data_IF_787584396603
#
_entry.id   IF_787584396603
#
_cell.length_a   1.000
_cell.length_b   1.000
_cell.length_c   1.000
_cell.angle_alpha   90.00
_cell.angle_beta   90.00
_cell.angle_gamma   90.00
#
_symmetry.space_group_name_H-M   'P 1'
#
loop_
_entity.id
_entity.type
_entity.pdbx_description
1 polymer ?
#
# COMPACT_ATOMS: atom_id res chain seq x y z
N UNK A 1 -16.32 -15.13 29.04
CA UNK A 1 -16.44 -15.81 27.95
C UNK A 1 -15.66 -15.35 26.89
N UNK A 2 -15.63 -14.46 26.40
CA UNK A 2 -14.55 -14.09 25.02
C UNK A 2 -13.60 -12.92 26.08
N UNK A 3 -12.97 -13.09 26.72
CA UNK A 3 -11.67 -12.83 27.34
C UNK A 3 -11.17 -14.41 27.38
N UNK A 4 -11.78 -15.54 28.03
CA UNK A 4 -10.94 -16.83 28.33
C UNK A 4 -10.90 -17.69 26.49
N UNK A 5 -11.67 -16.79 25.96
CA UNK A 5 -11.51 -17.36 24.15
C UNK A 5 -10.51 -16.95 23.78
N UNK A 6 -10.13 -15.52 24.27
CA UNK A 6 -9.29 -14.67 23.21
C UNK A 6 -7.64 -15.14 23.80
N UNK A 7 -7.49 -15.35 25.10
CA UNK A 7 -6.50 -15.71 25.83
C UNK A 7 -5.80 -17.44 25.71
N UNK A 8 -7.07 -18.28 24.88
CA UNK A 8 -6.81 -19.16 24.89
C UNK A 8 -6.27 -19.64 23.13
N UNK A 9 -6.80 -18.27 22.58
CA UNK A 9 -6.55 -18.22 21.05
C UNK A 9 -4.31 -17.85 21.07
N UNK A 10 -4.43 -17.01 21.86
CA UNK A 10 -2.74 -15.96 22.10
C UNK A 10 -2.12 -17.45 22.83
N UNK A 11 -2.64 -18.24 23.56
CA UNK A 11 -1.86 -19.16 24.41
C UNK A 11 -1.47 -20.05 23.14
N UNK A 12 -2.56 -20.47 22.52
CA UNK A 12 -2.07 -21.18 21.12
C UNK A 12 -0.87 -21.17 20.27
N UNK A 13 -0.28 -19.43 20.16
CA UNK A 13 0.73 -18.80 19.55
C UNK A 13 1.49 -18.79 20.35
N UNK A 14 1.19 -18.36 21.29
CA UNK A 14 2.42 -18.26 22.53
C UNK A 14 2.39 -18.95 23.76
N UNK A 15 2.57 -20.12 23.91
CA UNK A 15 2.46 -21.08 25.10
C UNK A 15 2.61 -20.50 26.40
N UNK A 16 3.65 -20.01 26.48
CA UNK A 16 4.25 -19.15 27.63
C UNK A 16 3.72 -18.07 28.14
N UNK A 17 2.43 -17.66 27.27
CA UNK A 17 1.65 -16.10 27.75
C UNK A 17 1.19 -16.65 29.29
N UNK A 18 1.78 -15.48 30.38
CA UNK A 18 1.19 -15.05 31.24
C UNK A 18 -0.23 -14.58 31.54
N UNK A 19 -1.13 -14.98 32.31
CA UNK A 19 -2.51 -14.63 32.06
C UNK A 19 -2.98 -12.78 33.23
N UNK A 20 -1.52 -12.66 33.86
CA UNK A 20 -1.77 -11.61 34.43
C UNK A 20 -1.14 -10.27 33.78
N UNK A 21 0.16 -10.67 32.67
CA UNK A 21 0.61 -10.26 32.05
C UNK A 21 -0.86 -9.77 30.90
N UNK A 22 -1.28 -10.82 30.16
CA UNK A 22 -2.19 -10.85 29.14
C UNK A 22 -3.20 -10.05 29.78
N UNK A 23 -4.65 -9.94 30.54
CA UNK A 23 -4.85 -9.03 31.51
C UNK A 23 -4.89 -7.94 31.24
N UNK A 24 -3.32 -7.10 32.29
CA UNK A 24 -2.85 -5.47 32.10
C UNK A 24 -3.21 -5.31 31.05
N UNK A 25 -2.46 -6.00 29.86
CA UNK A 25 -1.73 -5.23 28.55
C UNK A 25 -3.56 -5.13 28.00
N UNK A 26 -4.13 -6.11 27.75
CA UNK A 26 -5.31 -5.94 26.88
C UNK A 26 -6.08 -4.67 28.10
N UNK A 27 -6.21 -4.75 29.11
CA UNK A 27 -7.30 -3.71 29.96
C UNK A 27 -6.40 -2.15 29.67
N UNK A 28 -5.34 -2.07 29.71
CA UNK A 28 -4.59 -0.85 29.29
C UNK A 28 -4.82 -0.67 27.88
N UNK A 29 -4.89 -1.80 26.71
CA UNK A 29 -5.43 -1.26 25.49
C UNK A 29 -6.73 -0.91 25.32
N UNK A 30 -7.74 -1.35 25.56
CA UNK A 30 -9.13 -1.08 25.85
C UNK A 30 -9.29 0.54 26.24
N UNK A 31 -8.60 0.57 27.53
CA UNK A 31 -8.44 1.98 27.79
C UNK A 31 -8.14 3.07 27.08
N UNK A 32 -7.23 2.88 26.59
CA UNK A 32 -6.56 3.26 25.42
C UNK A 32 -7.47 3.95 24.27
N UNK A 33 -8.37 2.96 23.60
CA UNK A 33 -9.23 3.32 22.37
C UNK A 33 -9.93 3.89 23.29
N UNK A 34 -11.19 3.61 24.56
CA UNK A 34 -11.98 4.36 24.66
C UNK A 34 -11.97 6.13 24.94
N UNK A 35 -10.55 6.37 25.59
CA UNK A 35 -9.98 7.79 25.83
C UNK A 35 -9.88 8.08 24.34
N UNK A 36 -9.14 7.42 23.10
CA UNK A 36 -9.32 7.67 21.97
C UNK A 36 -10.35 8.14 20.81
N UNK A 37 -11.57 7.29 21.48
CA UNK A 37 -12.91 7.13 20.85
C UNK A 37 -13.60 8.46 21.78
N UNK A 38 -13.19 8.59 22.92
CA UNK A 38 -13.44 9.98 23.81
C UNK A 38 -13.31 10.95 23.47
N UNK A 39 -12.36 11.60 22.48
CA UNK A 39 -11.61 12.39 21.68
C UNK A 39 -10.49 13.17 22.88
N UNK A 40 -10.19 11.84 23.54
CA UNK A 40 -9.31 12.64 24.63
C UNK A 40 -7.91 11.65 24.09
N UNK A 41 -6.45 12.97 24.73
CA UNK A 41 -5.02 11.99 24.11
C UNK A 41 -4.95 10.85 25.43
N UNK A 42 -4.79 9.47 25.08
CA UNK A 42 -3.83 8.91 25.61
C UNK A 42 -3.19 9.30 26.85
N UNK A 43 -2.80 8.80 27.88
CA UNK A 43 -1.99 9.35 29.06
C UNK A 43 -0.44 8.05 28.97
N UNK A 44 -0.29 7.03 28.06
CA UNK A 44 0.18 6.32 27.97
C UNK A 44 1.31 6.19 27.19
N UNK A 45 2.83 6.32 27.42
CA UNK A 45 3.99 6.23 26.68
C UNK A 45 3.78 5.05 26.20
N UNK A 46 3.21 5.10 24.83
CA UNK A 46 4.01 3.80 24.11
C UNK A 46 5.24 4.03 23.75
N UNK A 47 6.14 3.10 24.66
CA UNK A 47 7.91 2.98 24.88
C UNK A 47 8.30 2.34 23.35
N UNK A 48 8.91 3.29 22.70
CA UNK A 48 8.74 2.38 21.33
C UNK A 48 10.05 1.01 21.01
N UNK A 49 9.58 0.02 20.85
CA UNK A 49 10.11 -1.43 20.86
C UNK A 49 11.74 -1.11 19.26
N UNK A 50 12.60 -0.95 19.85
CA UNK A 50 13.45 -1.19 18.61
C UNK A 50 13.46 -2.77 17.64
N UNK A 51 13.50 -2.57 16.47
CA UNK A 51 13.73 -3.64 15.81
C UNK A 51 14.15 -4.91 16.39
N UNK A 52 15.48 -4.65 17.08
CA UNK A 52 16.19 -5.46 17.78
C UNK A 52 15.79 -6.57 18.89
N UNK A 53 15.20 -5.31 19.57
CA UNK A 53 14.40 -6.16 20.80
C UNK A 53 13.23 -6.79 20.63
N UNK A 54 12.43 -6.68 19.08
CA UNK A 54 11.34 -7.13 18.58
C UNK A 54 11.67 -8.71 17.66
N UNK A 55 12.42 -8.23 17.12
CA UNK A 55 12.94 -9.72 15.84
C UNK A 55 13.74 -10.96 16.72
N UNK A 56 13.54 -11.17 17.78
CA UNK A 56 13.24 -12.51 18.25
C UNK A 56 12.14 -13.17 18.55
N UNK A 57 11.45 -11.93 18.45
CA UNK A 57 9.68 -12.71 18.93
C UNK A 57 8.93 -12.96 17.12
N UNK A 58 9.39 -12.55 16.37
CA UNK A 58 8.82 -12.54 15.10
C UNK A 58 8.84 -13.89 14.65
N UNK A 59 8.19 -14.58 13.90
CA UNK A 59 7.85 -15.61 13.74
C UNK A 59 7.90 -15.74 12.11
N UNK A 60 7.52 -14.71 11.55
CA UNK A 60 7.28 -14.71 10.13
C UNK A 60 7.51 -12.74 9.46
N UNK A 61 7.17 -12.75 8.77
CA UNK A 61 7.23 -11.40 8.26
C UNK A 61 6.18 -10.77 8.23
N UNK A 62 5.93 -9.41 8.87
CA UNK A 62 4.91 -9.04 9.13
C UNK A 62 4.16 -8.53 8.01
N UNK A 63 4.26 -8.17 6.83
CA UNK A 63 3.93 -8.03 4.97
C UNK A 63 4.53 -8.78 4.49
N UNK A 64 3.71 -9.69 3.42
CA UNK A 64 4.29 -9.98 2.52
C UNK A 64 3.65 -9.52 0.94
N UNK A 65 4.04 -9.16 0.15
CA UNK A 65 3.69 -8.38 -1.08
C UNK A 65 3.66 -9.47 -2.14
N UNK A 66 2.36 -9.94 -2.94
CA UNK A 66 2.05 -11.12 -3.76
C UNK A 66 1.86 -10.52 -5.10
N UNK A 67 2.87 -10.83 -6.09
CA UNK A 67 2.68 -10.09 -7.52
C UNK A 67 1.91 -11.26 -8.45
N UNK A 68 0.50 -10.58 -7.85
CA UNK A 68 0.25 -11.54 -8.53
C UNK A 68 -0.93 -11.37 -10.23
N UNK A 69 0.14 -10.64 -10.93
CA UNK A 69 0.02 -10.37 -11.86
C UNK A 69 1.11 -10.01 -12.94
N UNK A 70 1.21 -10.56 -13.71
CA UNK A 70 2.91 -10.87 -14.62
C UNK A 70 2.59 -9.43 -15.24
N UNK A 71 4.29 -8.73 -15.15
CA UNK A 71 4.36 -7.86 -16.03
C UNK A 71 4.31 -7.82 -17.45
N UNK A 72 4.57 -9.48 -17.94
CA UNK A 72 4.61 -10.02 -19.38
C UNK A 72 3.60 -10.93 -18.95
N UNK A 73 3.13 -11.24 -20.52
CA UNK A 73 2.24 -12.44 -21.02
C UNK A 73 2.69 -12.78 -21.73
N UNK A 74 2.96 -14.34 -22.16
CA UNK A 74 3.07 -14.95 -23.37
C UNK A 74 4.10 -14.30 -24.23
N UNK A 75 5.29 -13.46 -23.33
CA UNK A 75 6.61 -12.73 -23.78
C UNK A 75 5.76 -11.56 -24.51
N UNK A 76 4.79 -11.01 -24.19
CA UNK A 76 4.32 -9.34 -24.51
C UNK A 76 3.89 -8.83 -23.33
N UNK A 77 4.42 -7.24 -23.27
CA UNK A 77 3.90 -6.68 -21.80
C UNK A 77 2.52 -6.78 -21.77
N UNK A 78 2.40 -6.86 -20.77
CA UNK A 78 0.79 -7.40 -20.19
C UNK A 78 0.31 -6.14 -18.99
N UNK A 79 1.35 -5.81 -18.23
CA UNK A 79 0.81 -4.34 -17.64
C UNK A 79 0.09 -3.32 -18.48
N UNK A 80 -1.07 -2.48 -17.99
CA UNK A 80 -2.05 -1.57 -19.12
C UNK A 80 -1.01 0.11 -19.02
N UNK A 81 0.01 -0.27 -18.23
CA UNK A 81 1.05 1.29 -18.24
C UNK A 81 2.46 0.81 -18.76
N UNK A 82 2.80 1.33 -19.49
CA UNK A 82 4.62 1.49 -19.75
C UNK A 82 5.59 2.45 -18.44
N UNK A 83 5.46 2.68 -17.60
CA UNK A 83 5.91 3.38 -16.42
C UNK A 83 7.49 3.68 -16.52
N UNK A 84 7.93 4.60 -17.02
CA UNK A 84 9.42 4.75 -17.13
C UNK A 84 10.44 4.90 -16.10
N UNK A 85 9.71 4.47 -14.84
CA UNK A 85 10.04 4.24 -13.76
C UNK A 85 10.40 3.29 -12.85
N UNK A 86 9.25 1.89 -14.02
CA UNK A 86 8.77 0.36 -13.28
C UNK A 86 9.94 -0.03 -12.56
N UNK A 87 9.77 -0.48 -11.41
CA UNK A 87 10.95 -0.87 -10.66
C UNK A 87 10.88 -2.46 -11.23
N UNK A 88 9.51 -2.93 -11.64
CA UNK A 88 9.22 -4.35 -11.90
C UNK A 88 9.90 -4.99 -12.84
N UNK A 89 9.91 -4.02 -14.16
CA UNK A 89 10.18 -4.30 -15.21
C UNK A 89 11.03 -4.66 -15.65
N UNK A 90 11.46 -5.62 -16.14
CA UNK A 90 13.01 -6.28 -16.43
C UNK A 90 13.70 -7.43 -15.48
N UNK A 91 12.57 -7.47 -14.11
CA UNK A 91 12.98 -8.47 -13.39
C UNK A 91 12.15 -9.96 -13.73
N UNK A 92 13.33 -10.71 -13.68
CA UNK A 92 12.90 -12.09 -14.15
C UNK A 92 11.62 -12.56 -13.38
N UNK A 93 11.64 -12.66 -12.25
CA UNK A 93 10.16 -12.90 -11.57
C UNK A 93 9.05 -12.24 -11.92
N UNK A 94 9.18 -10.84 -12.77
CA UNK A 94 7.91 -10.66 -13.04
C UNK A 94 7.65 -10.70 -14.63
N UNK A 95 8.49 -11.55 -15.09
CA UNK A 95 8.10 -12.22 -16.60
C UNK A 95 7.53 -14.07 -16.29
N UNK A 96 7.51 -14.21 -14.97
CA UNK A 96 7.09 -15.87 -14.93
C UNK A 96 5.54 -15.68 -14.65
N UNK A 97 5.46 -17.05 -15.75
CA UNK A 97 3.84 -17.06 -16.27
C UNK A 97 2.52 -17.35 -14.43
N UNK A 98 1.35 -16.36 -14.25
CA UNK A 98 0.81 -16.03 -13.45
C UNK A 98 0.39 -17.53 -13.53
N UNK A 99 -0.30 -17.77 -11.43
CA UNK A 99 -0.44 -18.73 -11.08
C UNK A 99 -2.24 -18.63 -11.10
N UNK A 100 -2.70 -19.32 -10.81
CA UNK A 100 -3.87 -19.43 -11.25
C UNK A 100 -4.75 -19.30 -9.92
N UNK A 101 -5.81 -18.82 -9.90
CA UNK A 101 -6.53 -18.88 -8.45
C UNK A 101 -6.42 -19.91 -7.27
N UNK A 102 -6.88 -21.19 -7.58
CA UNK A 102 -6.36 -21.79 -6.25
C UNK A 102 -5.14 -22.06 -6.06
N UNK A 103 -3.75 -22.05 -6.89
CA UNK A 103 -2.48 -21.88 -6.78
C UNK A 103 -2.39 -20.73 -5.44
N UNK A 104 -2.88 -19.54 -5.93
CA UNK A 104 -2.66 -18.19 -5.19
C UNK A 104 -3.70 -18.28 -3.66
N UNK A 105 -4.45 -18.93 -3.75
CA UNK A 105 -5.52 -19.56 -2.78
C UNK A 105 -4.24 -20.60 -1.36
N UNK A 106 -3.95 -21.04 -1.89
CA UNK A 106 -2.71 -22.23 -1.25
C UNK A 106 -1.82 -21.36 -0.85
N UNK A 107 -0.87 -20.32 -1.46
CA UNK A 107 -0.06 -19.23 -1.02
C UNK A 107 -0.34 -18.45 0.18
N UNK A 108 -2.12 -17.80 -0.05
CA UNK A 108 -3.01 -17.21 1.14
C UNK A 108 -2.75 -17.81 1.76
N UNK A 109 -3.27 -18.99 2.13
CA UNK A 109 -3.79 -19.95 3.41
C UNK A 109 -2.32 -20.44 4.22
N UNK A 110 -1.29 -20.86 3.01
CA UNK A 110 0.29 -21.12 3.46
C UNK A 110 0.33 -19.87 4.48
N UNK A 111 0.79 -18.43 3.84
CA UNK A 111 1.08 -16.92 4.69
C UNK A 111 -0.14 -16.94 6.14
N UNK A 112 -1.30 -17.38 6.21
CA UNK A 112 -1.57 -17.21 7.77
C UNK A 112 -1.16 -18.30 8.45
N UNK A 113 -0.98 -19.46 7.67
CA UNK A 113 0.27 -20.61 8.61
C UNK A 113 1.18 -20.13 9.12
N UNK A 114 1.55 -19.37 8.43
CA UNK A 114 3.22 -19.01 9.08
C UNK A 114 2.93 -17.56 9.95
N UNK A 115 1.71 -17.27 9.86
CA UNK A 115 1.66 -16.06 10.75
C UNK A 115 1.92 -14.79 10.21
N UNK A 116 2.23 -14.36 8.79
CA UNK A 116 2.32 -13.49 8.42
C UNK A 116 0.89 -12.66 8.62
N UNK A 117 0.81 -11.50 8.76
CA UNK A 117 -0.35 -10.53 9.40
C UNK A 117 -1.21 -9.47 8.09
N UNK A 118 0.09 -9.08 6.92
CA UNK A 118 -0.62 -7.85 6.22
C UNK A 118 0.08 -8.62 4.61
N UNK A 119 -0.99 -8.47 3.77
CA UNK A 119 -0.80 -8.64 2.65
C UNK A 119 -0.85 -7.60 1.57
N UNK A 120 -0.14 -7.48 0.69
CA UNK A 120 -0.04 -6.56 -0.38
C UNK A 120 -0.41 -7.33 -1.84
N UNK A 121 -1.66 -7.03 -2.38
CA UNK A 121 -1.58 -7.53 -3.95
C UNK A 121 -1.09 -6.63 -4.83
N UNK A 122 -0.25 -6.82 -5.86
CA UNK A 122 0.60 -6.13 -6.68
C UNK A 122 0.98 -6.94 -7.56
N UNK A 123 2.03 -6.43 -8.64
CA UNK A 123 2.28 -7.08 -9.46
C UNK A 123 2.73 -5.85 -10.78
N UNK A 124 2.34 -6.42 -11.83
CA UNK A 124 2.36 -5.42 -12.95
C UNK A 124 0.95 -4.65 -12.70
N UNK A 125 -0.30 -5.21 -13.03
CA UNK A 125 -1.14 -4.09 -12.69
C UNK A 125 -2.39 -5.46 -11.89
N UNK A 126 -2.62 -5.32 -10.96
CA UNK A 126 -3.39 -6.60 -10.24
C UNK A 126 -5.38 -7.06 -10.90
N UNK A 127 -5.26 -5.52 -11.25
CA UNK A 127 -6.77 -5.46 -11.75
C UNK A 127 -7.19 -5.48 -12.69
N UNK A 128 -5.84 -6.25 -14.11
CA UNK A 128 -6.50 -7.25 -15.31
C UNK A 128 -6.61 -8.49 -14.68
N UNK A 129 -6.49 -8.84 -13.19
CA UNK A 129 -7.28 -10.00 -13.07
C UNK A 129 -8.39 -10.08 -12.82
N UNK A 130 -9.22 -11.13 -13.47
CA UNK A 130 -10.94 -11.32 -13.60
C UNK A 130 -11.07 -12.53 -11.98
N UNK A 131 -10.13 -12.87 -11.12
CA UNK A 131 -10.22 -13.56 -10.36
C UNK A 131 -9.85 -12.79 -8.78
N UNK A 132 -9.43 -11.46 -8.96
CA UNK A 132 -8.70 -10.18 -7.84
C UNK A 132 -9.28 -9.94 -6.84
N UNK A 133 -10.86 -10.06 -6.77
CA UNK A 133 -12.02 -9.74 -5.89
C UNK A 133 -12.00 -11.23 -5.28
N UNK A 134 -12.09 -12.66 -5.71
CA UNK A 134 -11.89 -13.63 -4.96
C UNK A 134 -10.92 -14.04 -4.11
N UNK A 135 -9.55 -13.15 -4.62
CA UNK A 135 -8.46 -13.60 -3.74
C UNK A 135 -8.52 -12.34 -2.57
N UNK A 136 -8.97 -11.39 -2.98
CA UNK A 136 -8.80 -10.63 -1.73
C UNK A 136 -9.76 -11.06 -0.31
N UNK A 137 -11.10 -11.50 -0.82
CA UNK A 137 -11.85 -12.21 -0.26
C UNK A 137 -11.39 -13.44 0.51
N UNK A 138 -10.58 -14.39 -0.10
CA UNK A 138 -9.65 -15.63 0.70
C UNK A 138 -8.86 -14.98 1.53
N UNK A 139 -7.97 -13.26 1.50
CA UNK A 139 -7.07 -13.07 2.48
C UNK A 139 -7.85 -12.02 3.48
N UNK A 140 -9.08 -11.90 3.54
CA UNK A 140 -9.94 -11.26 4.70
C UNK A 140 -9.88 -11.64 6.24
N UNK A 141 -8.74 -12.47 6.40
CA UNK A 141 -8.24 -12.39 7.63
C UNK A 141 -7.14 -11.73 7.74
N UNK A 142 -6.53 -11.38 7.57
CA UNK A 142 -5.27 -10.29 6.65
C UNK A 142 -5.91 -8.81 6.82
N UNK A 143 -4.22 -7.90 7.41
CA UNK A 143 -4.74 -6.56 7.08
C UNK A 143 -4.58 -6.79 5.43
N UNK A 144 -5.29 -6.54 4.06
CA UNK A 144 -5.22 -6.14 2.72
C UNK A 144 -5.03 -4.65 2.24
N UNK A 145 -4.13 -5.12 1.39
CA UNK A 145 -4.06 -3.70 0.48
C UNK A 145 -3.96 -4.43 -1.31
N UNK A 146 -4.26 -3.46 -1.59
CA UNK A 146 -4.30 -3.29 -3.03
C UNK A 146 -2.85 -2.56 -3.59
N UNK A 147 -1.92 -2.54 -4.65
CA UNK A 147 -1.70 -1.25 -4.98
C UNK A 147 -1.74 -1.81 -6.81
N UNK A 148 -2.03 -0.37 -6.98
CA UNK A 148 -2.99 -0.62 -8.70
C UNK A 148 -2.10 0.76 -9.32
N UNK A 149 -2.17 1.07 -10.73
CA UNK A 149 -2.14 2.05 -10.94
C UNK A 149 -3.18 3.19 -11.45
N UNK A 150 -4.30 2.57 -11.01
CA UNK A 150 -5.74 2.92 -10.59
C UNK A 150 -7.09 2.91 -11.91
N UNK A 151 -6.49 2.55 -13.28
CA UNK A 151 -7.01 3.04 -14.73
C UNK A 151 -8.24 2.12 -14.48
N UNK A 152 -8.22 0.92 -13.95
CA UNK A 152 -9.50 -0.07 -13.65
C UNK A 152 -10.40 0.26 -12.82
N UNK A 153 -9.82 1.36 -12.13
CA UNK A 153 -11.21 1.03 -10.47
C UNK A 153 -12.33 1.95 -10.54
N UNK A 154 -13.03 0.93 -11.85
CA UNK A 154 -14.34 1.75 -11.94
C UNK A 154 -15.59 1.52 -10.87
N UNK A 155 -16.65 2.01 -10.70
CA UNK A 155 -17.62 2.31 -9.66
C UNK A 155 -18.48 0.39 -9.13
N UNK A 156 -18.03 -0.05 -10.48
CA UNK A 156 -18.67 -1.76 -9.69
C UNK A 156 -17.10 -2.44 -9.66
N UNK A 157 -16.08 -2.10 -9.53
CA UNK A 157 -14.43 -2.62 -8.81
C UNK A 157 -15.02 -2.39 -8.01
N UNK A 158 -15.08 -0.79 -7.50
CA UNK A 158 -14.59 -0.20 -6.25
C UNK A 158 -15.91 -1.21 -5.41
N UNK A 159 -17.12 -1.09 -5.98
CA UNK A 159 -18.04 -1.55 -5.11
C UNK A 159 -17.29 -3.13 -4.94
N UNK A 160 -16.79 -4.01 -5.64
CA UNK A 160 -16.55 -5.39 -5.76
C UNK A 160 -15.55 -5.36 -4.57
N UNK A 161 -14.38 -4.90 -4.43
CA UNK A 161 -13.25 -4.63 -4.18
C UNK A 161 -14.24 -4.09 -2.13
N UNK A 162 -14.80 -3.83 -1.96
CA UNK A 162 -15.52 -3.36 -0.56
C UNK A 162 -16.58 -4.71 -0.24
N UNK A 163 -17.02 -5.31 -1.13
CA UNK A 163 -17.45 -6.57 -0.66
C UNK A 163 -17.07 -7.41 -0.61
N UNK A 164 -15.81 -7.67 -1.16
CA UNK A 164 -14.52 -8.56 -0.99
C UNK A 164 -13.90 -8.13 0.22
N UNK A 165 -13.92 -7.17 1.13
CA UNK A 165 -13.56 -6.65 2.68
C UNK A 165 -12.37 -6.46 2.04
N UNK A 166 -11.47 -5.89 1.17
CA UNK A 166 -10.43 -5.27 0.67
C UNK A 166 -10.16 -3.53 2.04
N UNK A 167 -8.52 -3.76 2.76
CA UNK A 167 -8.91 -2.75 3.89
C UNK A 167 -8.44 -1.54 3.35
N UNK A 168 -7.25 -1.90 2.02
CA UNK A 168 -6.91 -0.02 1.75
C UNK A 168 -6.78 -0.52 0.36
N UNK A 169 -6.66 1.09 -0.58
CA UNK A 169 -6.42 0.70 -1.86
C UNK A 169 -4.89 1.73 -1.83
N UNK A 170 -4.01 1.52 -2.50
CA UNK A 170 -3.11 2.60 -2.61
C UNK A 170 -2.82 2.66 -4.75
N UNK A 171 -3.09 4.02 -5.19
CA UNK A 171 -2.95 4.12 -6.31
C UNK A 171 -1.38 5.60 -6.49
N UNK A 172 -0.84 4.26 -7.55
CA UNK A 172 0.56 5.38 -8.03
C UNK A 172 -0.41 6.57 -8.88
N UNK A 173 -0.10 7.76 -8.57
CA UNK A 173 -0.16 8.82 -9.32
C UNK A 173 0.78 9.89 -9.58
N UNK A 174 1.19 10.50 -10.20
CA UNK A 174 2.62 11.12 -10.31
C UNK A 174 2.69 12.99 -10.78
N UNK A 175 1.28 13.03 -10.96
CA UNK A 175 1.29 14.59 -11.05
C UNK A 175 -0.16 15.23 -11.45
N UNK A 176 -0.19 15.96 -10.59
CA UNK A 176 -1.44 17.05 -11.29
C UNK A 176 -1.18 17.30 -13.02
N UNK A 177 -0.47 17.46 -13.37
CA UNK A 177 -0.59 18.13 -14.88
C UNK A 177 -0.71 16.96 -15.67
N UNK A 178 -1.34 16.49 -16.48
CA UNK A 178 -1.73 15.45 -17.81
C UNK A 178 -0.55 15.27 -18.18
N UNK A 179 0.42 16.10 -18.81
CA UNK A 179 1.24 15.70 -19.74
C UNK A 179 2.52 15.57 -19.34
N UNK A 180 3.02 15.73 -17.63
CA UNK A 180 4.14 14.94 -16.80
C UNK A 180 3.30 13.77 -15.91
N UNK A 181 2.07 13.26 -15.76
CA UNK A 181 1.67 12.50 -15.48
C UNK A 181 1.83 11.26 -16.80
N UNK A 182 1.42 11.62 -17.88
CA UNK A 182 1.05 10.91 -19.18
C UNK A 182 2.72 10.20 -19.43
N UNK A 183 3.43 11.26 -19.41
CA UNK A 183 5.26 11.28 -19.68
C UNK A 183 5.67 9.71 -19.17
N UNK A 184 5.33 10.09 -17.52
CA UNK A 184 6.02 9.10 -16.66
C UNK A 184 5.49 7.53 -16.53
N UNK A 185 3.75 7.42 -16.89
CA UNK A 185 3.28 6.25 -16.77
C UNK A 185 3.07 5.76 -18.40
N UNK A 186 3.96 6.37 -18.99
CA UNK A 186 4.21 6.00 -20.48
C UNK A 186 3.20 5.59 -21.69
N UNK A 187 1.87 6.47 -21.33
CA UNK A 187 0.48 6.38 -21.92
C UNK A 187 -0.63 7.11 -21.42
N UNK A 188 -1.48 7.95 -22.85
CA UNK A 188 -2.85 8.37 -22.24
C UNK A 188 -3.49 8.09 -21.46
N UNK A 189 -3.38 8.07 -20.10
CA UNK A 189 -4.01 7.79 -18.31
C UNK A 189 -4.40 8.27 -17.31
N UNK A 190 -4.30 10.01 -17.81
CA UNK A 190 -4.46 10.63 -16.68
C UNK A 190 -5.95 10.61 -16.01
N UNK A 191 -6.60 10.91 -17.15
CA UNK A 191 -8.05 11.09 -17.08
C UNK A 191 -8.66 9.45 -16.31
N UNK A 192 -8.40 8.14 -16.78
CA UNK A 192 -8.74 7.14 -16.24
C UNK A 192 -8.43 6.64 -14.63
N UNK A 193 -6.83 7.20 -14.51
CA UNK A 193 -6.28 7.41 -13.47
C UNK A 193 -7.24 7.89 -12.14
N UNK A 194 -7.65 9.10 -12.68
CA UNK A 194 -8.06 10.58 -12.09
C UNK A 194 -9.46 10.26 -11.70
N UNK A 195 -10.06 9.31 -12.66
CA UNK A 195 -11.62 8.72 -12.66
C UNK A 195 -11.44 7.88 -11.56
N UNK A 196 -10.78 7.06 -11.65
CA UNK A 196 -10.15 5.67 -9.94
C UNK A 196 -9.98 6.16 -9.08
N UNK A 197 -9.57 7.51 -9.14
CA UNK A 197 -9.10 8.19 -7.66
C UNK A 197 -10.44 8.68 -7.21
N UNK A 198 -10.83 9.10 -8.01
CA UNK A 198 -12.91 9.69 -7.84
C UNK A 198 -14.00 8.43 -7.13
N UNK A 199 -13.53 7.32 -8.20
CA UNK A 199 -14.31 6.21 -7.69
C UNK A 199 -13.65 5.67 -6.06
N UNK A 200 -12.92 5.66 -5.85
CA UNK A 200 -12.26 4.80 -4.67
C UNK A 200 -12.97 6.18 -3.62
N UNK A 201 -12.50 7.57 -3.49
CA UNK A 201 -13.24 7.59 -2.47
C UNK A 201 -14.69 8.15 -2.19
N UNK A 202 -15.23 7.95 -3.55
CA UNK A 202 -16.89 8.08 -3.57
C UNK A 202 -17.23 6.67 -2.70
N UNK A 203 -16.86 5.47 -2.63
CA UNK A 203 -16.66 4.39 -2.63
C UNK A 203 -16.55 4.25 -0.87
N UNK A 204 -15.50 5.10 -0.65
CA UNK A 204 -15.94 5.11 0.95
C UNK A 204 -13.80 4.19 1.17
N UNK A 205 -13.51 3.72 -0.09
CA UNK A 205 -12.26 2.54 0.08
C UNK A 205 -10.88 3.35 0.93
N UNK A 206 -10.30 3.62 2.08
CA UNK A 206 -9.35 3.75 2.65
C UNK A 206 -8.06 3.82 1.29
N UNK A 207 -8.09 4.94 0.92
CA UNK A 207 -7.08 5.61 -0.47
C UNK A 207 -6.14 5.72 0.22
N UNK A 208 -4.97 5.45 -0.08
CA UNK A 208 -3.62 6.14 -0.34
C UNK A 208 -2.91 6.40 -1.61
N UNK A 209 -2.22 7.78 -1.97
CA UNK A 209 -1.99 8.21 -2.83
C UNK A 209 -0.50 8.27 -2.92
N UNK A 210 0.56 6.88 -3.62
CA UNK A 210 1.96 7.19 -3.74
C UNK A 210 2.36 7.78 -4.99
N UNK A 211 3.40 8.58 -4.78
CA UNK A 211 4.45 9.37 -5.91
C UNK A 211 5.50 9.25 -5.56
N UNK A 212 6.19 8.31 -6.44
CA UNK A 212 7.66 8.38 -6.84
C UNK A 212 7.64 9.50 -7.18
N UNK A 213 9.04 10.75 -6.86
CA UNK A 213 9.59 12.07 -6.91
C UNK A 213 11.07 11.65 -7.79
N UNK A 214 10.57 12.59 -9.02
CA UNK A 214 11.68 12.96 -9.91
C UNK A 214 11.13 14.08 -10.40
N UNK A 215 12.95 14.51 -11.29
CA UNK A 215 12.79 15.93 -11.88
C UNK A 215 11.44 16.51 -12.51
N UNK A 216 11.11 15.68 -13.19
CA UNK A 216 9.74 15.87 -14.04
C UNK A 216 8.23 16.24 -12.85
N UNK A 217 8.13 16.08 -12.27
CA UNK A 217 7.16 15.78 -11.15
C UNK A 217 7.79 16.45 -9.82
N UNK A 218 8.91 17.28 -9.70
CA UNK A 218 9.47 17.81 -8.90
C UNK A 218 8.12 19.38 -7.78
N UNK A 219 7.11 19.87 -8.57
CA UNK A 219 6.40 20.32 -8.10
C UNK A 219 5.46 19.79 -7.24
N UNK A 220 5.98 19.03 -7.07
CA UNK A 220 4.44 18.09 -6.13
C UNK A 220 3.61 18.80 -4.95
N UNK A 221 3.87 19.92 -4.33
CA UNK A 221 3.22 20.41 -3.50
C UNK A 221 1.40 20.70 -4.52
N UNK A 222 1.56 21.25 -6.03
CA UNK A 222 0.55 21.49 -7.09
C UNK A 222 -0.09 19.86 -7.38
N UNK A 223 0.49 18.92 -7.08
CA UNK A 223 0.07 17.67 -6.98
C UNK A 223 -1.25 17.52 -5.48
N UNK A 224 -0.42 17.75 -4.81
CA UNK A 224 -1.04 17.44 -3.26
C UNK A 224 -2.26 18.23 -3.41
N UNK A 225 -2.04 19.62 -3.75
CA UNK A 225 -3.35 20.44 -3.85
C UNK A 225 -4.23 19.54 -4.49
N UNK A 226 -4.13 19.45 -5.63
CA UNK A 226 -4.96 18.63 -6.71
C UNK A 226 -5.89 17.27 -5.61
N UNK A 227 -4.74 16.80 -5.31
CA UNK A 227 -5.32 15.02 -4.24
C UNK A 227 -6.23 15.49 -3.52
N UNK A 228 -5.68 16.79 -2.75
CA UNK A 228 -6.51 17.23 -1.44
C UNK A 228 -8.23 17.57 -1.74
N UNK A 229 -7.87 18.15 -2.88
CA UNK A 229 -9.10 18.34 -3.74
C UNK A 229 -10.19 17.60 -3.76
N UNK A 230 -9.37 16.57 -4.65
CA UNK A 230 -9.87 15.04 -5.04
C UNK A 230 -10.61 14.53 -3.54
N UNK A 231 -10.39 14.79 -2.41
CA UNK A 231 -10.94 14.08 -1.38
C UNK A 231 -10.11 13.03 -0.93
N UNK A 232 -8.72 13.13 -1.05
CA UNK A 232 -7.22 12.40 -0.88
C UNK A 232 -7.00 12.94 0.65
N UNK A 233 -6.59 12.05 1.38
CA UNK A 233 -6.28 12.22 3.45
C UNK A 233 -4.70 11.75 2.45
N UNK A 234 -4.19 10.45 2.83
CA UNK A 234 -3.38 9.94 2.79
C UNK A 234 -2.30 9.54 1.48
N UNK A 235 -1.39 10.36 1.58
CA UNK A 235 -0.57 10.13 0.33
C UNK A 235 1.10 9.68 1.20
N UNK A 236 1.40 8.79 0.31
CA UNK A 236 2.93 8.45 0.46
C UNK A 236 3.89 9.02 -1.19
N UNK A 237 4.99 9.39 -0.33
CA UNK A 237 6.32 9.68 -1.68
C UNK A 237 7.48 9.28 -1.05
N UNK A 238 8.18 8.71 -2.32
CA UNK A 238 9.47 8.49 -2.14
C UNK A 238 10.57 8.67 -3.14
N UNK A 239 11.94 8.90 -3.27
CA UNK A 239 12.45 8.81 -4.24
C UNK A 239 12.95 7.60 -5.44
N UNK A 240 13.39 7.24 -6.60
CA UNK A 240 13.34 6.71 -7.42
C UNK A 240 14.10 5.22 -6.45
N UNK A 241 13.58 4.46 -6.71
CA UNK A 241 14.04 3.22 -6.97
C UNK A 241 14.92 2.64 -8.29
N UNK A 242 15.78 2.83 -7.61
CA UNK A 242 17.01 2.45 -9.11
C UNK A 242 17.26 1.17 -9.37
N UNK A 243 15.75 0.59 -9.75
CA UNK A 243 15.71 -0.98 -10.29
C UNK A 243 14.95 -1.07 -11.53
N UNK A 244 14.93 -2.18 -12.32
CA UNK A 244 14.21 -2.37 -13.28
C UNK A 244 14.44 -0.98 -14.66
N UNK A 245 13.51 -0.43 -15.07
CA UNK A 245 13.58 0.62 -16.04
C UNK A 245 14.09 2.24 -15.41
N UNK A 246 14.09 1.94 -13.97
CA UNK A 246 15.03 3.25 -13.58
C UNK A 246 16.29 3.03 -13.38
N UNK A 247 16.99 2.36 -14.00
CA UNK A 247 18.28 2.11 -14.03
C UNK A 247 18.89 2.39 -14.94
N UNK A 248 17.62 2.73 -16.45
CA UNK A 248 18.43 3.07 -17.65
C UNK A 248 18.89 4.91 -17.78
N UNK A 249 19.79 4.97 -18.68
CA UNK A 249 20.60 6.46 -18.69
C UNK A 249 19.69 7.49 -18.65
N UNK A 250 18.57 7.28 -18.97
CA UNK A 250 17.38 7.88 -19.18
C UNK A 250 16.83 8.26 -18.19
N UNK A 251 16.61 7.59 -17.10
CA UNK A 251 15.73 7.35 -15.98
C UNK A 251 16.72 8.14 -15.04
N UNK A 252 18.37 7.32 -14.89
CA UNK A 252 18.69 7.78 -14.15
C UNK A 252 19.34 9.63 -13.93
N UNK A 253 19.22 10.07 -15.10
CA UNK A 253 18.74 11.39 -15.01
C UNK A 253 17.74 12.48 -14.78
N UNK A 254 16.61 11.79 -14.66
CA UNK A 254 15.45 12.58 -13.30
C UNK A 254 15.51 12.31 -12.17
N UNK A 255 16.56 11.48 -11.69
CA UNK A 255 16.47 11.14 -10.26
C UNK A 255 16.90 13.13 -9.54
N UNK A 256 16.33 13.11 -8.77
CA UNK A 256 16.34 14.06 -7.55
C UNK A 256 17.61 14.20 -7.01
N UNK A 257 18.55 14.97 -6.50
CA UNK A 257 19.63 14.97 -5.88
C UNK A 257 19.20 14.86 -3.93
N UNK A 258 19.93 15.00 -3.16
CA UNK A 258 19.40 14.50 -1.73
C UNK A 258 18.50 15.74 -1.07
N UNK A 259 19.64 17.23 -1.98
CA UNK A 259 19.06 18.44 -1.30
C UNK A 259 17.47 18.92 -2.20
N UNK A 260 17.55 18.79 -3.37
CA UNK A 260 15.87 18.54 -4.28
C UNK A 260 15.27 18.03 -3.47
N UNK A 261 15.19 16.54 -3.18
CA UNK A 261 13.83 15.52 -2.57
C UNK A 261 13.73 16.32 -1.00
N UNK A 262 14.63 16.51 -0.22
CA UNK A 262 14.20 17.07 0.63
C UNK A 262 13.68 18.55 0.48
N UNK A 263 14.30 19.13 -0.02
CA UNK A 263 13.49 20.67 -0.10
C UNK A 263 11.58 20.09 -0.57
N UNK A 264 11.10 19.19 -1.46
CA UNK A 264 10.39 18.74 -1.99
C UNK A 264 9.28 18.31 -0.96
N UNK A 265 10.43 17.23 -0.13
CA UNK A 265 9.65 16.67 1.21
C UNK A 265 9.75 17.82 2.19
N UNK A 266 9.71 18.86 2.37
CA UNK A 266 9.88 19.26 3.33
C UNK A 266 8.04 20.49 3.13
N UNK A 267 8.56 21.03 1.86
CA UNK A 267 7.25 21.52 1.51
C UNK A 267 5.87 20.77 1.76
N UNK A 268 6.02 19.57 1.16
CA UNK A 268 4.89 18.43 1.30
C UNK A 268 4.28 18.44 2.54
N UNK A 269 5.01 18.23 3.10
CA UNK A 269 4.91 18.04 4.75
C UNK A 269 4.21 19.38 5.10
N UNK A 270 5.03 20.38 4.87
CA UNK A 270 4.54 21.49 5.85
C UNK A 270 2.54 22.05 5.10
N UNK A 271 2.52 21.20 4.04
CA UNK A 271 1.15 21.13 3.50
C UNK A 271 -0.11 20.28 3.99
N UNK A 272 0.87 19.47 3.82
CA UNK A 272 -0.34 17.93 4.40
C UNK A 272 -0.09 18.17 6.27
N UNK A 273 0.30 18.54 6.67
CA UNK A 273 0.10 19.24 8.49
C UNK A 273 -0.89 20.07 8.00
N UNK A 274 -0.58 20.96 7.64
CA UNK A 274 -1.55 22.61 7.73
C UNK A 274 -2.96 22.33 7.19
N UNK A 275 -2.87 20.80 6.01
CA UNK A 275 -4.26 20.55 5.64
C UNK A 275 -5.14 19.02 6.34
N UNK A 276 -4.80 19.00 7.55
CA UNK A 276 -4.73 17.27 7.99
C UNK A 276 -4.95 16.28 6.99
N UNK A 277 -4.14 16.29 6.40
CA UNK A 277 -3.30 15.05 5.43
C UNK A 277 -2.15 14.23 6.06
N UNK A 278 -2.35 13.06 5.96
CA UNK A 278 -1.43 12.50 6.45
C UNK A 278 0.03 12.09 5.28
N UNK A 279 1.34 12.56 5.13
CA UNK A 279 1.90 12.05 4.61
C UNK A 279 3.01 10.81 4.65
N UNK A 280 3.33 9.59 4.10
CA UNK A 280 4.48 9.12 4.96
C UNK A 280 5.71 9.20 3.47
N UNK A 281 6.90 8.78 3.92
CA UNK A 281 8.18 9.01 2.98
C UNK A 281 8.55 7.17 3.27
N UNK A 282 8.80 6.78 1.89
CA UNK A 282 9.16 5.74 2.05
C UNK A 282 10.80 5.74 0.96
N UNK A 283 11.71 4.92 1.76
CA UNK A 283 13.18 5.52 1.17
C UNK A 283 13.37 4.05 0.82
#
# INVERSE_FOLDING_TARGET
>A
QVLKETFGAVRKIYPKTDPEVFHRDLSVMLDTFEDVIAGKIPQMEIAGISLGEYAPYMRAPHRMDLMVSAMTREGKWHCNQKCIHCYAAGQPLSEEQELDTESWKKIIRACRKAGITQLTFTGGEPTLRDDLCKLILEARWFVTRLNTNGIRLTKELCAELVQAELDSVQVTFYSADPDIHNELVGGAHYEETVAGIRNAVTAGINLSINTPLCSLNKDYLETLKFLHNLGVRYVTCSGLIITGNARTDESVRTQLSGEQLYQVLKEAAGYCYANNMEINFTS
#
